data_IF_388303311793
#
_entry.id   IF_388303311793
#
_cell.length_a   1.000
_cell.length_b   1.000
_cell.length_c   1.000
_cell.angle_alpha   90.00
_cell.angle_beta   90.00
_cell.angle_gamma   90.00
#
_symmetry.space_group_name_H-M   'P 1'
#
loop_
_entity.id
_entity.type
_entity.pdbx_description
1 polymer ?
#
# COMPACT_ATOMS: atom_id res chain seq x y z
N UNK A 1 -18.90 -40.85 -6.81
CA UNK A 1 -19.52 -40.09 -6.48
C UNK A 1 -19.30 -41.19 -4.74
N UNK A 2 -19.35 -40.63 -3.47
CA UNK A 2 -19.43 -40.72 -2.35
C UNK A 2 -19.39 -39.84 -1.46
N UNK A 3 -20.77 -39.40 -0.81
CA UNK A 3 -21.03 -38.46 -0.27
C UNK A 3 -20.84 -39.64 1.16
N UNK A 4 -20.29 -38.53 2.40
CA UNK A 4 -20.78 -39.59 3.52
C UNK A 4 -20.62 -38.23 5.18
N UNK A 5 -21.85 -38.67 5.63
CA UNK A 5 -22.47 -37.79 6.27
C UNK A 5 -21.58 -37.74 7.59
N UNK A 6 -21.84 -36.62 8.60
CA UNK A 6 -21.31 -36.90 10.32
C UNK A 6 -21.76 -35.44 10.60
N UNK A 7 -23.00 -35.12 11.29
CA UNK A 7 -23.41 -34.77 12.21
C UNK A 7 -22.62 -34.94 13.48
N UNK A 8 -22.71 -33.84 14.38
CA UNK A 8 -22.12 -34.52 16.08
C UNK A 8 -22.39 -32.80 16.52
N UNK A 9 -23.70 -33.46 16.80
CA UNK A 9 -24.48 -32.47 17.98
C UNK A 9 -23.66 -32.05 19.03
N UNK A 10 -23.03 -30.78 19.44
CA UNK A 10 -22.29 -30.18 20.34
C UNK A 10 -22.38 -28.65 20.55
N UNK A 11 -24.28 -29.07 21.60
CA UNK A 11 -24.27 -27.16 21.99
C UNK A 11 -23.25 -26.73 23.14
N UNK A 12 -22.93 -26.57 23.32
CA UNK A 12 -21.89 -25.53 24.28
C UNK A 12 -21.96 -23.96 23.27
N UNK A 13 -22.70 -23.16 24.04
CA UNK A 13 -22.76 -21.82 23.82
C UNK A 13 -20.86 -20.93 24.28
N UNK A 14 -21.09 -20.90 23.32
CA UNK A 14 -19.81 -20.02 23.52
C UNK A 14 -20.59 -18.90 23.08
N UNK A 15 -20.59 -17.84 24.72
CA UNK A 15 -20.53 -16.63 24.29
C UNK A 15 -20.10 -15.77 23.50
N UNK A 16 -21.20 -14.75 22.57
CA UNK A 16 -20.98 -14.03 21.90
C UNK A 16 -20.03 -12.64 22.05
N UNK A 17 -19.09 -12.53 22.67
CA UNK A 17 -18.33 -11.79 22.87
C UNK A 17 -18.56 -10.85 21.84
N UNK A 18 -19.16 -9.66 21.42
CA UNK A 18 -19.12 -8.19 20.88
C UNK A 18 -17.93 -8.17 20.68
N UNK A 19 -17.78 -8.43 19.14
CA UNK A 19 -16.64 -8.50 18.16
C UNK A 19 -16.76 -7.21 18.06
N UNK A 20 -15.23 -6.19 18.61
CA UNK A 20 -15.13 -4.87 18.01
C UNK A 20 -14.02 -5.66 16.94
N UNK A 21 -14.39 -5.56 15.58
CA UNK A 21 -13.29 -5.42 14.99
C UNK A 21 -12.54 -4.22 14.87
N UNK A 22 -11.69 -4.16 15.93
CA UNK A 22 -10.54 -3.23 15.30
C UNK A 22 -9.53 -3.30 13.99
N UNK A 23 -10.27 -2.68 12.60
CA UNK A 23 -9.02 -2.71 11.48
C UNK A 23 -7.76 -1.73 11.65
N UNK A 24 -7.23 -2.57 12.94
CA UNK A 24 -5.81 -1.53 12.80
C UNK A 24 -5.17 -1.66 11.16
N UNK A 25 -5.54 -0.33 10.56
CA UNK A 25 -4.79 -0.07 9.53
C UNK A 25 -3.20 0.22 9.69
N UNK A 26 -2.43 -0.88 9.23
CA UNK A 26 -0.62 -0.63 9.12
C UNK A 26 -0.39 0.44 8.97
N UNK A 27 -0.25 1.69 9.41
CA UNK A 27 0.40 2.70 8.79
C UNK A 27 2.24 2.71 8.34
N UNK A 28 2.33 1.70 7.19
CA UNK A 28 3.89 1.62 7.30
C UNK A 28 4.08 2.46 7.17
N UNK A 29 5.36 3.06 8.16
CA UNK A 29 6.74 4.04 8.14
C UNK A 29 6.77 4.58 7.00
N UNK A 30 6.75 5.57 6.98
CA UNK A 30 7.49 6.55 5.58
C UNK A 30 8.84 6.31 5.95
N UNK A 31 9.16 5.17 4.72
CA UNK A 31 10.55 5.24 5.00
C UNK A 31 11.46 6.50 4.07
N UNK A 32 12.03 7.39 5.23
CA UNK A 32 12.46 8.63 4.38
C UNK A 32 13.81 8.29 3.03
N UNK A 33 14.46 7.05 3.39
CA UNK A 33 15.48 6.71 2.24
C UNK A 33 14.12 6.05 0.86
N UNK A 34 13.37 5.62 0.88
CA UNK A 34 12.55 5.68 -0.88
C UNK A 34 12.42 6.81 -1.17
N UNK A 35 13.46 6.78 -2.33
CA UNK A 35 12.73 7.54 -3.49
C UNK A 35 12.79 6.82 -4.61
N UNK A 36 12.22 8.21 -5.49
CA UNK A 36 11.52 7.63 -6.95
C UNK A 36 13.21 6.89 -7.62
N UNK A 37 13.95 7.72 -7.69
CA UNK A 37 15.19 7.40 -8.34
C UNK A 37 16.11 5.83 -7.69
N UNK A 38 15.06 5.47 -6.55
CA UNK A 38 16.23 4.22 -6.10
C UNK A 38 15.03 3.55 -6.38
N UNK A 39 14.10 3.62 -6.45
CA UNK A 39 13.21 2.64 -7.31
C UNK A 39 13.40 2.37 -8.94
N UNK A 40 13.23 3.06 -9.64
CA UNK A 40 13.78 3.30 -11.06
C UNK A 40 14.79 2.51 -10.96
N UNK A 41 16.05 2.64 -9.97
CA UNK A 41 17.39 1.53 -9.84
C UNK A 41 17.24 0.36 -9.94
N UNK A 42 16.25 0.05 -9.28
CA UNK A 42 16.27 -1.22 -8.59
C UNK A 42 14.78 -1.54 -9.53
N UNK A 43 14.83 -1.15 -10.92
CA UNK A 43 13.68 -1.70 -12.04
C UNK A 43 12.20 -1.49 -12.06
N UNK A 44 11.88 -0.80 -10.89
CA UNK A 44 10.63 -0.22 -11.05
C UNK A 44 10.20 0.55 -12.15
N UNK A 45 9.26 0.32 -12.46
CA UNK A 45 8.86 1.04 -13.94
C UNK A 45 7.42 2.18 -13.89
N UNK A 46 7.42 3.33 -14.25
CA UNK A 46 6.45 4.50 -13.71
C UNK A 46 5.34 3.75 -14.54
N UNK A 47 4.18 3.46 -14.21
CA UNK A 47 3.00 2.61 -14.99
C UNK A 47 1.87 3.86 -14.94
N UNK A 48 1.64 4.73 -14.13
CA UNK A 48 1.38 6.33 -13.70
C UNK A 48 1.27 7.67 -13.07
N UNK A 49 0.75 8.77 -13.72
CA UNK A 49 0.74 9.58 -12.55
C UNK A 49 -0.45 10.30 -12.22
N UNK A 50 -0.90 10.80 -11.28
CA UNK A 50 -1.89 11.42 -10.55
C UNK A 50 -1.35 12.90 -10.55
N UNK A 51 -2.81 14.21 -10.10
CA UNK A 51 -2.45 15.15 -9.89
C UNK A 51 -3.25 15.40 -8.51
N UNK A 52 -2.85 15.77 -7.53
CA UNK A 52 -3.14 16.06 -6.48
C UNK A 52 -4.13 17.46 -6.22
N UNK A 53 -4.99 17.85 -5.00
CA UNK A 53 -5.68 19.24 -5.03
C UNK A 53 -4.54 20.00 -4.30
N UNK A 54 -3.62 19.34 -3.65
CA UNK A 54 -2.66 19.92 -3.80
C UNK A 54 -1.06 20.51 -4.77
N UNK A 55 -1.18 20.23 -5.62
CA UNK A 55 -0.69 20.47 -6.56
C UNK A 55 0.33 19.83 -6.97
N UNK A 56 1.01 18.58 -6.28
CA UNK A 56 1.87 17.98 -6.41
C UNK A 56 1.76 16.91 -6.96
N UNK A 57 2.75 16.32 -8.20
CA UNK A 57 2.47 15.25 -8.79
C UNK A 57 2.59 13.95 -7.79
N UNK A 58 1.79 12.69 -8.06
CA UNK A 58 1.97 11.71 -7.94
C UNK A 58 2.16 10.89 -8.84
N UNK A 59 3.02 9.60 -8.47
CA UNK A 59 3.90 8.89 -9.59
C UNK A 59 3.39 7.28 -8.61
N UNK A 60 2.81 6.43 -9.64
CA UNK A 60 3.03 5.29 -8.97
C UNK A 60 3.36 4.31 -10.26
N UNK A 61 4.80 3.48 -9.23
CA UNK A 61 5.79 2.66 -9.96
C UNK A 61 5.39 1.12 -9.40
N UNK A 62 6.01 0.45 -10.59
CA UNK A 62 5.47 -1.45 -10.31
C UNK A 62 6.99 -2.03 -10.51
N UNK A 63 6.69 -2.55 -9.85
CA UNK A 63 7.81 -4.24 -10.34
C UNK A 63 7.08 -5.22 -10.15
N UNK A 64 6.63 -6.25 -10.64
CA UNK A 64 5.70 -7.46 -10.26
C UNK A 64 4.25 -7.22 -9.75
N UNK A 65 4.10 -7.53 -8.30
CA UNK A 65 3.07 -7.39 -7.97
C UNK A 65 3.54 -6.22 -7.30
N UNK A 66 4.37 -6.10 -6.81
CA UNK A 66 5.08 -4.47 -5.84
C UNK A 66 4.53 -3.53 -6.23
N UNK A 67 3.72 -2.38 -5.83
CA UNK A 67 3.52 -1.28 -6.35
C UNK A 67 3.88 -0.15 -5.12
N UNK A 68 4.20 1.13 -5.61
CA UNK A 68 4.65 1.85 -4.65
C UNK A 68 4.12 3.96 -5.09
N UNK A 69 3.17 4.22 -4.17
CA UNK A 69 3.05 5.61 -4.40
C UNK A 69 3.58 6.92 -4.34
N UNK A 70 4.08 7.37 -4.65
CA UNK A 70 5.30 8.96 -4.90
C UNK A 70 4.73 9.49 -4.97
N UNK A 71 4.94 11.17 -4.23
CA UNK A 71 4.61 12.14 -4.56
C UNK A 71 6.00 13.13 -4.67
N UNK A 72 6.02 13.91 -5.56
CA UNK A 72 7.49 14.71 -5.88
C UNK A 72 6.93 16.43 -5.67
N UNK A 73 8.29 16.98 -5.56
CA UNK A 73 7.95 18.35 -5.58
C UNK A 73 9.11 18.56 -6.53
N UNK A 74 8.88 19.71 -7.94
CA UNK A 74 9.70 20.55 -8.46
C UNK A 74 9.91 21.99 -7.38
N UNK A 75 10.64 22.01 -7.49
CA UNK A 75 10.91 24.12 -6.60
C UNK A 75 11.78 24.45 -8.21
N UNK A 76 11.97 26.11 -7.33
CA UNK A 76 11.87 26.97 -8.17
C UNK A 76 13.53 26.92 -8.98
N UNK A 77 14.65 26.12 -8.00
CA UNK A 77 15.83 26.15 -7.97
C UNK A 77 16.37 25.30 -8.09
N UNK A 78 15.76 24.23 -8.05
CA UNK A 78 15.88 22.55 -8.62
C UNK A 78 16.10 22.44 -9.84
N UNK A 79 17.50 21.60 -10.29
CA UNK A 79 17.35 21.26 -11.85
C UNK A 79 16.62 19.73 -11.65
N UNK A 80 16.57 19.05 -10.28
CA UNK A 80 16.05 17.93 -10.23
C UNK A 80 14.22 17.95 -10.03
N UNK A 81 13.33 17.09 -9.80
CA UNK A 81 12.63 16.60 -9.12
C UNK A 81 13.12 15.55 -7.73
N UNK A 82 12.14 16.47 -6.40
CA UNK A 82 12.75 15.83 -5.27
C UNK A 82 11.45 14.77 -4.67
N UNK A 83 11.64 13.35 -4.23
CA UNK A 83 11.00 13.11 -3.65
C UNK A 83 10.25 13.80 -2.11
N UNK A 84 8.86 13.94 -1.93
CA UNK A 84 8.44 14.48 -1.05
C UNK A 84 8.22 12.86 0.28
N UNK A 85 7.32 11.85 -0.65
CA UNK A 85 7.76 10.90 0.26
C UNK A 85 7.25 9.48 -0.73
N UNK A 86 7.35 8.71 -0.36
CA UNK A 86 6.97 7.31 -1.35
C UNK A 86 6.54 6.62 -0.46
N UNK A 87 5.49 5.36 -0.52
CA UNK A 87 5.20 4.40 -0.03
C UNK A 87 4.37 3.15 -0.57
N UNK A 88 4.84 2.23 -0.19
CA UNK A 88 4.25 0.88 -0.64
C UNK A 88 2.68 1.00 -0.89
N UNK A 89 1.86 0.20 -2.09
CA UNK A 89 0.16 0.77 -2.10
C UNK A 89 -0.07 -0.88 -1.80
N UNK A 90 -0.41 -1.59 -0.95
CA UNK A 90 -1.40 -2.73 -0.45
C UNK A 90 -2.71 -2.44 -0.68
#
# INVERSE_FOLDING_TARGET
MKTTSGAILGTIACLVLLGTTHQTTAQTPVDPAVTVSALMKEGYELVSTIRTTAGSPGLFLRKGTSLYLCFVAETPRSKTVATQYCKPVE
#
